data_IF_009033742596
#
_entry.id   IF_009033742596
#
_cell.length_a   1.000
_cell.length_b   1.000
_cell.length_c   1.000
_cell.angle_alpha   90.00
_cell.angle_beta   90.00
_cell.angle_gamma   90.00
#
_symmetry.space_group_name_H-M   'P 1'
#
loop_
_entity.id
_entity.type
_entity.pdbx_description
1 polymer ?
#
# COMPACT_ATOMS: atom_id res chain seq x y z
N UNK A 1 0.32 -21.52 -6.53
CA UNK A 1 -0.01 -19.57 -6.00
C UNK A 1 0.91 -19.30 -6.05
N UNK A 2 1.14 -17.85 -7.28
CA UNK A 2 2.19 -16.63 -7.26
C UNK A 2 1.30 -15.70 -6.51
N UNK A 3 1.62 -14.89 -5.36
CA UNK A 3 0.80 -14.07 -5.12
C UNK A 3 1.86 -13.01 -5.39
N UNK A 4 1.24 -11.61 -5.63
CA UNK A 4 1.89 -10.37 -6.37
C UNK A 4 1.37 -9.48 -5.38
N UNK A 5 2.87 -8.79 -5.39
CA UNK A 5 3.45 -7.78 -4.62
C UNK A 5 2.70 -6.39 -5.16
N UNK A 6 2.44 -5.56 -4.49
CA UNK A 6 2.61 -4.22 -5.26
C UNK A 6 3.59 -3.46 -4.57
N UNK A 7 4.23 -2.50 -4.99
CA UNK A 7 5.24 -1.70 -4.19
C UNK A 7 5.37 -0.73 -4.82
N UNK A 8 5.04 0.52 -4.05
CA UNK A 8 4.51 1.89 -4.63
C UNK A 8 5.32 3.14 -3.40
N UNK A 9 6.73 3.52 -3.96
CA UNK A 9 7.11 4.40 -3.17
C UNK A 9 6.03 5.59 -3.40
N UNK A 10 5.89 6.33 -1.96
CA UNK A 10 5.17 7.38 -1.60
C UNK A 10 6.37 8.67 -0.59
N UNK A 11 5.34 9.83 -0.44
CA UNK A 11 6.47 10.44 -0.02
C UNK A 11 6.17 10.03 1.77
N UNK A 12 7.13 10.05 2.37
CA UNK A 12 7.50 9.79 3.71
C UNK A 12 6.77 10.76 4.61
N UNK A 13 6.68 11.86 4.14
CA UNK A 13 5.54 13.29 4.79
C UNK A 13 4.17 12.94 4.47
N UNK A 14 3.71 12.26 3.92
CA UNK A 14 2.17 11.41 3.50
C UNK A 14 2.22 10.54 4.40
N UNK A 15 2.59 10.07 5.20
CA UNK A 15 2.42 8.08 5.04
C UNK A 15 1.34 8.14 6.27
N UNK A 16 1.61 9.02 7.52
CA UNK A 16 0.20 9.09 8.63
C UNK A 16 -0.86 9.64 7.81
N UNK A 17 -1.37 10.47 7.24
CA UNK A 17 -2.15 10.52 6.38
C UNK A 17 -2.50 9.14 5.51
N UNK A 18 -1.70 8.51 4.60
CA UNK A 18 -1.85 7.60 4.17
C UNK A 18 -3.11 6.60 4.97
N UNK A 19 -1.80 6.01 6.31
CA UNK A 19 -2.68 5.36 7.23
C UNK A 19 -3.46 5.40 7.67
N UNK A 20 -3.99 6.59 7.77
CA UNK A 20 -5.30 7.08 8.32
C UNK A 20 -6.31 6.57 7.42
N UNK A 21 -6.52 6.93 6.17
CA UNK A 21 -6.89 6.79 4.98
C UNK A 21 -7.07 5.12 4.83
N UNK A 22 -6.30 4.29 5.13
CA UNK A 22 -6.15 3.24 4.54
C UNK A 22 -7.12 2.40 5.68
N UNK A 23 -6.81 3.07 7.26
CA UNK A 23 -8.15 2.42 8.31
C UNK A 23 -8.90 2.77 7.98
N UNK A 24 -9.38 4.23 7.76
CA UNK A 24 -11.21 4.41 7.09
C UNK A 24 -11.50 3.60 6.00
N UNK A 25 -10.75 3.65 4.83
CA UNK A 25 -11.13 2.38 3.87
C UNK A 25 -11.66 1.08 4.06
N UNK A 26 -10.87 0.83 5.58
CA UNK A 26 -11.06 -0.67 5.93
C UNK A 26 -10.43 -1.84 4.81
N UNK A 27 -9.34 -1.13 3.77
CA UNK A 27 -9.13 -2.36 3.12
C UNK A 27 -7.72 -3.17 3.37
N UNK A 28 -8.11 -4.42 3.84
CA UNK A 28 -7.32 -5.33 5.05
C UNK A 28 -5.99 -6.22 3.67
N UNK A 29 -5.67 -5.46 2.42
CA UNK A 29 -4.85 -5.75 1.68
C UNK A 29 -3.32 -5.07 1.62
N UNK A 30 -3.50 -3.93 2.25
CA UNK A 30 -2.39 -2.62 2.27
C UNK A 30 -1.84 -2.68 3.05
N UNK A 31 -0.60 -2.24 3.40
CA UNK A 31 0.34 -2.31 4.38
C UNK A 31 1.19 -0.68 3.96
N UNK A 32 1.81 -0.09 4.94
CA UNK A 32 2.71 1.39 4.80
C UNK A 32 3.96 0.52 5.51
N UNK A 33 4.99 0.73 4.77
CA UNK A 33 6.47 0.50 5.29
C UNK A 33 7.05 1.73 5.19
N UNK A 34 7.48 2.89 6.17
CA UNK A 34 8.45 3.62 6.47
C UNK A 34 9.97 3.40 6.35
N UNK A 35 11.09 3.65 5.93
CA UNK A 35 12.21 3.99 5.87
C UNK A 35 12.73 5.20 6.90
N UNK A 36 12.73 5.42 8.09
CA UNK A 36 13.09 6.92 8.69
C UNK A 36 14.69 7.22 9.05
N UNK A 37 15.20 5.92 8.58
CA UNK A 37 16.31 6.39 8.48
C UNK A 37 16.91 7.42 7.08
N UNK A 38 16.71 7.18 5.91
CA UNK A 38 16.55 7.32 4.55
C UNK A 38 15.46 8.19 4.12
N UNK A 39 14.44 8.31 5.15
CA UNK A 39 13.29 9.40 4.59
C UNK A 39 11.92 8.72 3.79
N UNK A 40 11.83 7.48 3.43
CA UNK A 40 11.37 7.32 2.23
C UNK A 40 9.96 6.37 2.72
N UNK A 41 9.12 6.08 2.24
CA UNK A 41 8.00 5.19 2.47
C UNK A 41 7.14 4.48 1.37
N UNK A 42 6.47 3.25 1.41
CA UNK A 42 6.18 2.73 0.55
C UNK A 42 4.85 2.15 1.19
N UNK A 43 3.83 2.49 -0.06
CA UNK A 43 2.59 1.77 0.04
C UNK A 43 2.61 0.12 -0.56
N UNK A 44 2.94 -0.98 0.31
CA UNK A 44 2.62 -2.33 0.16
C UNK A 44 2.01 -3.25 0.27
N UNK A 45 1.27 -4.02 -0.85
CA UNK A 45 -0.20 -4.60 -0.81
C UNK A 45 0.51 -6.06 -1.95
N UNK A 46 -0.16 -7.37 -0.66
CA UNK A 46 0.41 -8.62 -1.21
C UNK A 46 -1.02 -8.92 -1.58
N UNK A 47 -1.30 -9.96 -2.95
CA UNK A 47 -2.31 -10.09 -3.13
C UNK A 47 -1.99 -11.89 -3.67
N UNK A 48 -3.27 -12.54 -3.97
CA UNK A 48 -3.37 -13.83 -4.48
C UNK A 48 -3.21 -13.98 -6.14
N UNK A 49 -3.46 -12.55 -6.94
CA UNK A 49 -3.16 -12.72 -8.66
C UNK A 49 -2.57 -11.58 -8.73
N UNK A 50 -2.67 -11.18 -9.98
CA UNK A 50 -2.71 -9.97 -10.92
C UNK A 50 -3.48 -9.26 -10.38
N UNK A 51 -4.99 -9.67 -11.02
CA UNK A 51 -6.40 -9.43 -11.53
C UNK A 51 -6.40 -8.46 -9.72
N UNK A 52 -6.86 -9.18 -8.64
CA UNK A 52 -6.82 -8.69 -7.43
C UNK A 52 -6.20 -8.11 -6.94
N UNK A 53 -4.83 -7.51 -7.33
CA UNK A 53 -4.00 -6.69 -7.55
C UNK A 53 -4.48 -5.49 -7.65
N UNK A 54 -4.80 -5.69 -9.28
CA UNK A 54 -5.07 -4.56 -10.24
C UNK A 54 -6.29 -3.49 -9.84
N UNK A 55 -7.65 -4.49 -9.39
CA UNK A 55 -8.54 -4.14 -8.76
C UNK A 55 -8.77 -3.50 -7.22
N UNK A 56 -7.65 -3.52 -6.20
CA UNK A 56 -7.39 -3.00 -5.59
C UNK A 56 -6.82 -2.32 -5.49
N UNK A 57 -6.10 -1.65 -6.35
CA UNK A 57 -5.32 -0.24 -6.77
C UNK A 57 -6.42 0.86 -7.26
N UNK A 58 -7.13 -0.26 -7.82
CA UNK A 58 -8.16 0.70 -8.35
C UNK A 58 -8.92 1.73 -7.77
N UNK A 59 -9.02 0.64 -6.22
CA UNK A 59 -9.90 1.08 -5.48
C UNK A 59 -9.28 2.11 -4.51
N UNK A 60 -8.16 2.15 -4.92
CA UNK A 60 -7.20 3.44 -4.31
C UNK A 60 -6.91 4.69 -5.09
N UNK A 61 -7.37 4.65 -6.49
CA UNK A 61 -7.02 6.06 -6.97
C UNK A 61 -8.64 6.47 -7.35
#
# INVERSE_FOLDING_TARGET
MQLVEIKTEVNAATIDSLETILLDLGVAGWSLLEDVIEKRAWIVGIFHDALEARAAWTELS
#
